data_IF_128524369037
#
_entry.id   IF_128524369037
#
_cell.length_a   1.000
_cell.length_b   1.000
_cell.length_c   1.000
_cell.angle_alpha   90.00
_cell.angle_beta   90.00
_cell.angle_gamma   90.00
#
_symmetry.space_group_name_H-M   'P 1'
#
loop_
_entity.id
_entity.type
_entity.pdbx_description
1 polymer ?
#
# COMPACT_ATOMS: atom_id res chain seq x y z
N UNK A 1 20.83 5.64 -7.41
CA UNK A 1 19.51 5.21 -6.90
C UNK A 1 19.77 5.00 -5.14
N UNK A 2 20.01 6.20 -4.41
CA UNK A 2 19.69 5.94 -2.92
C UNK A 2 18.34 5.72 -2.29
N UNK A 3 18.65 4.20 -1.74
CA UNK A 3 17.96 3.69 -0.94
C UNK A 3 17.79 4.36 0.64
N UNK A 4 17.26 5.07 0.24
CA UNK A 4 16.60 6.02 1.97
C UNK A 4 15.54 5.03 2.16
N UNK A 5 14.90 4.39 1.25
CA UNK A 5 13.72 3.56 2.07
C UNK A 5 13.67 2.40 3.28
N UNK A 6 12.57 2.49 4.15
CA UNK A 6 13.23 1.74 5.10
C UNK A 6 13.25 0.47 4.90
N UNK A 7 14.63 -0.28 5.64
CA UNK A 7 15.19 -1.46 5.53
C UNK A 7 13.98 -2.61 5.54
N UNK A 8 12.45 -2.27 6.35
CA UNK A 8 11.77 -3.05 6.31
C UNK A 8 10.43 -3.37 5.20
N UNK A 9 10.59 -2.21 4.20
CA UNK A 9 10.10 -2.52 3.26
C UNK A 9 10.39 -2.71 2.10
N UNK A 10 12.18 -2.23 2.03
CA UNK A 10 12.94 -3.43 1.15
C UNK A 10 13.21 -4.80 1.17
N UNK A 11 13.29 -5.50 2.46
CA UNK A 11 13.13 -6.44 3.05
C UNK A 11 12.01 -6.95 2.47
N UNK A 12 11.17 -6.69 3.05
CA UNK A 12 9.47 -7.39 2.78
C UNK A 12 9.31 -7.69 0.71
N UNK A 13 10.01 -6.23 0.15
CA UNK A 13 9.80 -6.56 -1.49
C UNK A 13 11.10 -7.70 -1.83
N UNK A 14 12.25 -7.83 -0.97
CA UNK A 14 12.76 -8.98 -1.16
C UNK A 14 12.07 -10.04 -1.27
N UNK A 15 11.71 -10.34 0.01
CA UNK A 15 10.68 -11.52 0.59
C UNK A 15 9.84 -11.74 -0.45
N UNK A 16 8.81 -10.38 -1.43
CA UNK A 16 7.69 -10.81 -2.00
C UNK A 16 8.34 -11.26 -3.26
N UNK A 17 9.57 -11.15 -3.82
CA UNK A 17 10.62 -11.57 -4.96
C UNK A 17 10.72 -13.33 -5.29
N UNK A 18 11.12 -13.43 -3.71
CA UNK A 18 11.01 -15.18 -3.65
C UNK A 18 9.79 -15.90 -3.59
N UNK A 19 8.85 -15.32 -2.45
CA UNK A 19 7.52 -15.84 -2.52
C UNK A 19 6.06 -15.37 -3.32
N UNK A 20 6.16 -14.58 -4.21
CA UNK A 20 5.18 -13.64 -4.41
C UNK A 20 4.17 -13.62 -3.70
N UNK A 21 4.35 -13.02 -2.45
CA UNK A 21 3.27 -12.97 -1.75
C UNK A 21 3.41 -11.70 -0.77
N UNK A 22 2.75 -10.48 -0.43
CA UNK A 22 3.27 -9.58 0.33
C UNK A 22 3.21 -10.04 1.94
N UNK A 23 4.18 -9.84 2.62
CA UNK A 23 4.36 -10.64 3.72
C UNK A 23 3.74 -9.02 4.90
N UNK A 24 3.16 -9.22 5.97
CA UNK A 24 3.26 -8.62 6.84
C UNK A 24 3.82 -8.61 8.17
N UNK A 25 4.63 -7.97 8.10
CA UNK A 25 5.35 -7.55 9.66
C UNK A 25 4.68 -7.92 10.64
N UNK A 26 5.20 -8.79 11.47
CA UNK A 26 4.54 -9.65 12.71
C UNK A 26 4.18 -8.29 14.00
N UNK A 27 4.61 -7.23 13.73
CA UNK A 27 4.65 -6.34 14.94
C UNK A 27 4.49 -4.47 14.58
N UNK A 28 3.68 -4.70 13.01
CA UNK A 28 3.34 -3.38 12.66
C UNK A 28 2.01 -3.02 13.16
N UNK A 29 2.08 -2.02 14.24
CA UNK A 29 0.71 -1.46 14.40
C UNK A 29 -0.29 -0.45 13.42
N UNK A 30 0.90 -0.26 12.44
CA UNK A 30 0.37 0.70 11.49
C UNK A 30 0.45 -0.04 9.99
N UNK A 31 -0.54 -0.99 9.75
CA UNK A 31 -0.03 -2.09 8.73
C UNK A 31 -0.67 -1.33 7.44
N UNK A 32 -1.45 -0.04 7.23
CA UNK A 32 -1.76 0.61 6.34
C UNK A 32 -0.62 1.56 5.98
N UNK A 33 0.00 2.54 6.71
CA UNK A 33 1.17 2.74 6.26
C UNK A 33 2.32 2.34 5.70
N UNK A 34 2.55 1.26 6.02
CA UNK A 34 3.55 0.11 5.54
C UNK A 34 2.81 -0.42 4.36
N UNK A 35 1.53 -0.86 4.16
CA UNK A 35 1.06 -1.13 2.38
C UNK A 35 1.35 -0.03 1.68
N UNK A 36 0.77 1.10 2.08
CA UNK A 36 1.28 2.48 1.64
C UNK A 36 2.88 2.49 1.26
N UNK A 37 3.82 2.50 1.89
CA UNK A 37 4.91 2.43 1.54
C UNK A 37 5.52 1.35 0.99
N UNK A 38 5.21 0.14 0.74
CA UNK A 38 5.33 -1.14 -0.08
C UNK A 38 4.75 -0.62 -1.56
N UNK A 39 3.73 0.08 -1.73
CA UNK A 39 3.20 0.50 -3.28
C UNK A 39 3.74 1.43 -3.78
N UNK A 40 4.62 2.78 -3.08
CA UNK A 40 5.52 3.61 -3.42
C UNK A 40 7.09 2.99 -3.71
N UNK A 41 7.11 1.82 -2.99
CA UNK A 41 8.78 1.02 -3.21
C UNK A 41 8.50 0.63 -4.98
N UNK A 42 6.97 0.13 -5.05
CA UNK A 42 6.71 -0.91 -6.47
C UNK A 42 6.84 0.72 -7.57
N UNK A 43 6.25 1.40 -6.99
CA UNK A 43 6.51 2.80 -7.88
C UNK A 43 7.81 2.71 -8.39
N UNK A 44 8.79 3.00 -7.20
CA UNK A 44 10.01 3.30 -7.71
C UNK A 44 11.06 2.23 -8.43
N UNK A 45 10.27 0.86 -8.46
CA UNK A 45 11.53 -0.34 -9.14
C UNK A 45 10.13 -0.57 -10.34
N UNK A 46 9.75 0.22 -10.90
CA UNK A 46 8.43 -0.06 -11.87
C UNK A 46 7.82 -1.32 -11.96
N UNK A 47 7.87 -2.22 -10.85
CA UNK A 47 7.34 -3.59 -10.54
C UNK A 47 5.43 -3.54 -10.89
N UNK A 48 5.35 -3.44 -11.42
CA UNK A 48 3.54 -3.87 -12.04
C UNK A 48 2.63 -4.81 -10.92
N UNK A 49 4.04 -6.33 -11.10
CA UNK A 49 3.37 -7.38 -10.49
C UNK A 49 2.76 -7.13 -8.96
N UNK A 50 4.18 -6.47 -8.50
CA UNK A 50 4.18 -6.26 -7.07
C UNK A 50 3.15 -5.16 -6.55
N UNK A 51 3.02 -4.07 -7.42
CA UNK A 51 2.38 -3.59 -7.06
C UNK A 51 0.69 -3.36 -6.78
N UNK A 52 0.38 -4.50 -7.81
CA UNK A 52 -0.97 -5.16 -7.65
C UNK A 52 -0.99 -5.85 -6.74
N UNK A 53 -0.14 -6.91 -6.55
CA UNK A 53 -0.29 -7.89 -5.31
C UNK A 53 -0.45 -7.00 -3.90
N UNK A 54 0.19 -5.46 -3.80
CA UNK A 54 0.45 -4.64 -2.81
C UNK A 54 -1.71 -4.38 -2.86
N UNK A 55 -1.93 -4.11 -3.49
CA UNK A 55 -3.29 -3.36 -4.07
C UNK A 55 -4.31 -4.49 -3.44
N UNK A 56 -4.05 -5.67 -4.07
CA UNK A 56 -4.78 -6.94 -3.78
C UNK A 56 -4.75 -6.68 -2.00
N UNK A 57 -3.65 -7.29 -1.57
CA UNK A 57 -3.34 -6.91 -0.04
C UNK A 57 -3.75 -5.81 0.58
N UNK A 58 -4.41 -4.64 0.13
CA UNK A 58 -5.04 -3.57 1.23
C UNK A 58 -6.60 -3.71 0.97
N UNK A 59 -6.96 -4.43 -0.08
CA UNK A 59 -8.06 -5.21 -0.41
C UNK A 59 -8.67 -6.04 0.51
N UNK A 60 -7.94 -6.70 1.03
CA UNK A 60 -8.05 -7.96 1.55
C UNK A 60 -8.08 -7.51 2.52
N UNK A 61 -6.74 -6.55 3.40
CA UNK A 61 -7.06 -5.94 4.89
C UNK A 61 -8.50 -5.12 4.93
N UNK A 62 -8.59 -4.88 4.24
CA UNK A 62 -9.92 -3.67 4.39
C UNK A 62 -11.01 -4.31 4.81
N UNK A 63 -11.14 -5.43 3.73
CA UNK A 63 -12.35 -6.41 3.69
C UNK A 63 -12.39 -7.45 4.99
N UNK A 64 -10.95 -7.81 5.77
CA UNK A 64 -10.92 -8.38 7.46
C UNK A 64 -11.14 -7.78 8.09
N UNK A 65 -10.32 -6.20 8.06
CA UNK A 65 -10.41 -5.52 9.59
C UNK A 65 -11.64 -4.34 9.62
N UNK A 66 -12.62 -4.24 8.33
CA UNK A 66 -13.57 -3.58 7.73
C UNK A 66 -12.79 -1.75 8.13
N UNK A 67 -11.52 -1.65 7.65
CA UNK A 67 -10.71 -0.78 8.10
C UNK A 67 -10.32 -0.14 7.11
N UNK A 68 -9.70 1.47 7.22
CA UNK A 68 -9.52 2.35 5.95
C UNK A 68 -7.85 3.07 6.12
N UNK A 69 -7.45 3.51 4.99
CA UNK A 69 -5.87 4.08 4.85
C UNK A 69 -6.43 5.16 5.83
N UNK A 70 -5.58 5.79 6.80
CA UNK A 70 -5.72 6.57 7.75
C UNK A 70 -5.00 7.68 7.05
N UNK A 71 -4.80 8.70 7.91
CA UNK A 71 -4.20 9.82 7.15
C UNK A 71 -2.81 10.49 6.37
N UNK A 72 -2.09 9.17 7.05
CA UNK A 72 -0.43 9.13 7.36
C UNK A 72 -0.25 8.13 6.17
N UNK A 73 -1.32 7.02 6.15
CA UNK A 73 -0.97 6.26 4.54
C UNK A 73 -1.45 6.63 3.24
N UNK A 74 -2.34 8.05 3.11
CA UNK A 74 -2.75 8.36 2.82
C UNK A 74 -2.07 9.39 1.78
N UNK A 75 -1.23 9.94 2.91
CA UNK A 75 -0.21 10.86 2.44
C UNK A 75 0.89 10.55 1.79
N UNK A 76 1.31 9.20 2.30
CA UNK A 76 2.52 8.62 1.54
C UNK A 76 2.00 8.39 0.41
N UNK A 77 0.71 8.08 0.34
CA UNK A 77 0.65 7.31 -1.26
C UNK A 77 0.52 8.41 -2.20
N UNK A 78 -0.01 10.00 -1.48
CA UNK A 78 0.53 11.04 -2.67
C UNK A 78 1.51 11.74 -2.68
N UNK A 79 2.16 11.30 -1.77
CA UNK A 79 3.69 11.82 -1.80
C UNK A 79 4.74 10.96 -2.62
N UNK A 80 4.16 10.31 -2.63
CA UNK A 80 5.20 8.96 -3.10
C UNK A 80 5.09 8.48 -4.59
N UNK A 81 4.10 8.71 -5.23
CA UNK A 81 3.29 8.29 -6.63
C UNK A 81 3.41 9.77 -7.53
N UNK A 82 2.61 9.08 -8.91
CA UNK A 82 2.71 10.27 -9.82
C UNK A 82 0.98 10.46 -9.63
N UNK A 83 0.74 12.03 -10.62
CA UNK A 83 -0.64 12.37 -10.33
C UNK A 83 -1.55 11.35 -10.70
N UNK A 84 -1.26 10.85 -11.55
CA UNK A 84 -2.52 9.68 -12.16
C UNK A 84 -2.11 8.30 -11.85
N UNK A 85 -1.34 7.84 -10.64
CA UNK A 85 -1.33 6.96 -10.35
C UNK A 85 -2.20 5.92 -9.66
N UNK A 86 -2.65 4.66 -10.33
CA UNK A 86 -4.10 4.09 -9.83
C UNK A 86 -3.95 4.08 -8.36
N UNK A 87 -3.24 4.13 -7.23
CA UNK A 87 -3.44 3.75 -6.11
C UNK A 87 -3.39 5.40 -5.35
N UNK A 88 -4.02 6.27 -5.77
CA UNK A 88 -4.19 7.67 -5.63
C UNK A 88 -5.90 7.52 -5.84
N UNK A 89 -6.54 6.79 -7.53
CA UNK A 89 -7.64 7.03 -7.24
C UNK A 89 -8.25 5.62 -6.39
N UNK A 90 -7.48 4.46 -5.76
CA UNK A 90 -8.38 3.71 -4.90
C UNK A 90 -8.63 3.89 -3.72
N UNK A 91 -7.30 4.79 -2.85
CA UNK A 91 -7.87 5.32 -1.72
C UNK A 91 -9.36 6.48 -1.73
N UNK A 92 -9.26 7.20 -2.97
CA UNK A 92 -10.34 8.05 -3.14
C UNK A 92 -12.09 7.48 -3.22
N UNK A 93 -11.89 5.82 -3.87
CA UNK A 93 -12.89 5.18 -4.45
C UNK A 93 -13.49 4.28 -2.75
N UNK A 94 -12.66 4.13 -1.77
CA UNK A 94 -12.73 3.48 -0.54
C UNK A 94 -13.68 4.51 -0.15
N UNK A 95 -13.24 6.06 0.07
CA UNK A 95 -13.53 6.81 1.06
C UNK A 95 -15.19 7.30 0.53
N UNK A 96 -15.33 7.91 -0.80
CA UNK A 96 -16.45 7.73 -1.19
C UNK A 96 -17.65 6.47 -1.55
N UNK A 97 -17.18 5.38 -1.41
CA UNK A 97 -17.81 4.16 -1.06
C UNK A 97 -18.64 4.06 0.14
N UNK A 98 -17.48 4.48 1.15
CA UNK A 98 -17.84 4.43 2.11
C UNK A 98 -18.87 5.34 2.96
N UNK A 99 -18.90 6.41 2.09
CA UNK A 99 -19.58 7.80 2.64
C UNK A 99 -21.16 6.96 1.69
N UNK A 100 -21.40 6.64 0.94
CA UNK A 100 -22.68 6.01 0.05
C UNK A 100 -23.09 5.05 1.06
N UNK A 101 -22.26 4.50 2.13
CA UNK A 101 -22.86 3.52 2.82
C UNK A 101 -23.68 4.27 4.36
N UNK A 102 -22.86 4.85 4.64
CA UNK A 102 -23.36 6.08 5.76
C UNK A 102 -25.05 6.69 5.79
N UNK A 103 -24.90 7.12 4.36
CA UNK A 103 -25.93 8.08 4.01
C UNK A 103 -27.41 6.84 3.80
#
# INVERSE_FOLDING_TARGET
>A
IELDDDPAVVEAYIQYLYTRQVAFPSVAHDNWTYLASLYVLGEKFIDISFKNAVIDTMLDYHEERSSFPPYKAVKIIYEGTPLFSPARKLVLDMYAWRWNKIW
#
